data_IF_435003976399
#
_entry.id   IF_435003976399
#
_cell.length_a   1.000
_cell.length_b   1.000
_cell.length_c   1.000
_cell.angle_alpha   90.00
_cell.angle_beta   90.00
_cell.angle_gamma   90.00
#
_symmetry.space_group_name_H-M   'P 1'
#
loop_
_entity.id
_entity.type
_entity.pdbx_description
1 polymer ?
#
# COMPACT_ATOMS: atom_id res chain seq x y z
N UNK A 1 11.92 -10.48 5.75
CA UNK A 1 11.25 -9.64 4.49
C UNK A 1 9.48 -10.18 4.35
N UNK A 2 8.98 -9.29 4.98
CA UNK A 2 7.28 -9.35 5.40
C UNK A 2 6.89 -8.65 4.45
N UNK A 3 5.92 -9.37 3.49
CA UNK A 3 4.99 -8.94 2.40
C UNK A 3 3.56 -9.24 2.77
N UNK A 4 2.72 -8.29 2.34
CA UNK A 4 1.16 -8.62 2.96
C UNK A 4 0.49 -8.49 1.04
N UNK A 5 -0.14 -9.33 0.82
CA UNK A 5 -1.01 -9.25 -0.93
C UNK A 5 -2.66 -9.09 -0.02
N UNK A 6 -2.96 -7.88 -0.93
CA UNK A 6 -5.01 -7.86 -0.74
C UNK A 6 -5.13 -8.02 -2.55
N UNK A 7 -6.29 -9.61 -2.44
CA UNK A 7 -6.74 -9.02 -3.63
C UNK A 7 -8.36 -8.20 -3.99
N UNK A 8 -7.73 -7.09 -4.83
CA UNK A 8 -9.14 -5.95 -4.58
C UNK A 8 -9.98 -6.90 -5.86
N UNK A 9 -9.72 -7.32 -6.51
CA UNK A 9 -10.30 -7.66 -8.20
C UNK A 9 -9.86 -8.68 -8.90
N UNK A 10 -10.37 -9.52 -9.53
CA UNK A 10 -9.74 -10.79 -10.46
C UNK A 10 -8.47 -9.96 -11.14
N UNK A 11 -8.16 -8.86 -11.65
CA UNK A 11 -6.95 -8.35 -11.94
C UNK A 11 -5.97 -7.35 -11.11
N UNK A 12 -6.77 -7.15 -9.92
CA UNK A 12 -5.74 -5.89 -9.04
C UNK A 12 -5.64 -6.56 -8.19
N UNK A 13 -4.33 -6.47 -7.44
CA UNK A 13 -3.66 -7.06 -6.33
C UNK A 13 -3.17 -5.61 -5.86
N UNK A 14 -3.05 -5.16 -4.30
CA UNK A 14 -2.50 -4.81 -3.57
C UNK A 14 -1.26 -5.28 -2.95
N UNK A 15 -0.27 -4.65 -3.05
CA UNK A 15 1.16 -5.37 -1.91
C UNK A 15 1.57 -3.95 -0.91
N UNK A 16 2.12 -4.34 0.30
CA UNK A 16 3.10 -4.01 0.78
C UNK A 16 3.70 -4.81 1.52
N UNK A 17 5.28 -4.17 1.04
CA UNK A 17 6.18 -4.94 2.06
C UNK A 17 7.29 -4.39 2.20
N UNK A 18 7.51 -4.45 3.56
CA UNK A 18 9.06 -4.37 4.47
C UNK A 18 10.14 -4.36 3.69
N UNK A 19 10.55 -2.88 2.80
CA UNK A 19 12.36 -3.60 2.26
C UNK A 19 13.47 -3.48 3.07
N UNK A 20 13.18 -2.63 4.17
CA UNK A 20 13.99 -2.39 5.09
C UNK A 20 13.64 -2.49 6.58
N UNK A 21 13.99 -1.95 7.88
CA UNK A 21 13.35 -1.84 9.06
C UNK A 21 12.54 -0.50 9.16
N UNK A 22 12.73 0.63 8.15
CA UNK A 22 11.82 1.83 8.22
C UNK A 22 11.02 2.09 6.78
N UNK A 23 11.45 1.65 5.71
CA UNK A 23 11.26 1.23 4.51
C UNK A 23 9.94 0.43 4.12
N UNK A 24 8.80 0.86 3.86
CA UNK A 24 7.48 -0.13 3.18
C UNK A 24 7.36 0.43 1.82
N UNK A 25 7.41 -0.38 0.87
CA UNK A 25 7.11 0.04 -0.50
C UNK A 25 5.25 -1.17 -0.49
N UNK A 26 4.68 0.34 -0.96
CA UNK A 26 3.18 -0.30 -1.58
C UNK A 26 3.73 -0.62 -3.20
N UNK A 27 2.62 -1.63 -3.80
CA UNK A 27 2.26 -1.65 -5.22
C UNK A 27 1.09 -2.24 -5.56
N UNK A 28 1.00 -1.67 -6.63
CA UNK A 28 -0.70 -2.60 -7.04
C UNK A 28 -0.15 -2.72 -8.94
N UNK A 29 -0.39 -4.09 -8.71
CA UNK A 29 -0.57 -4.75 -10.09
C UNK A 29 -1.98 -4.69 -10.42
N UNK A 30 -1.84 -4.89 -12.42
CA UNK A 30 -3.04 -5.09 -12.89
C UNK A 30 -2.59 -6.34 -13.62
N UNK A 31 -3.27 -7.33 -13.49
CA UNK A 31 -3.04 -8.83 -14.11
C UNK A 31 -1.37 -9.16 -13.64
N UNK A 32 -0.53 -9.24 -14.42
CA UNK A 32 0.88 -9.22 -13.83
C UNK A 32 2.02 -7.89 -14.15
N UNK A 33 1.30 -7.08 -14.75
CA UNK A 33 2.18 -5.55 -14.87
C UNK A 33 2.15 -4.77 -13.24
N UNK A 34 3.09 -4.28 -12.99
CA UNK A 34 3.03 -3.29 -12.14
C UNK A 34 2.45 -2.07 -12.34
N UNK A 35 1.57 -1.41 -11.70
CA UNK A 35 1.26 -0.02 -12.75
C UNK A 35 1.44 1.12 -11.33
N UNK A 36 1.71 0.58 -10.49
CA UNK A 36 1.67 1.62 -9.07
C UNK A 36 3.17 1.22 -8.25
N UNK A 37 4.30 1.31 -7.74
CA UNK A 37 5.34 1.62 -7.16
C UNK A 37 5.31 2.71 -6.16
N UNK A 38 5.27 2.76 -4.60
CA UNK A 38 5.75 4.05 -3.81
C UNK A 38 6.29 3.29 -2.66
N UNK A 39 7.15 4.06 -1.97
CA UNK A 39 8.08 3.61 -0.97
C UNK A 39 7.97 4.89 0.16
N UNK A 40 7.70 4.75 0.80
CA UNK A 40 7.52 5.79 2.34
C UNK A 40 8.43 4.99 3.41
N UNK A 41 8.70 6.33 4.10
CA UNK A 41 9.57 5.62 6.18
C UNK A 41 8.18 5.30 6.94
N UNK A 42 8.12 4.40 7.24
CA UNK A 42 6.96 3.49 8.09
C UNK A 42 6.38 4.54 9.41
N UNK A 43 7.34 5.18 9.61
CA UNK A 43 7.01 6.30 10.95
C UNK A 43 6.18 7.60 10.22
N UNK A 44 6.15 7.60 9.13
CA UNK A 44 4.70 8.77 8.40
C UNK A 44 3.84 7.97 8.67
N UNK A 45 3.47 6.94 8.43
CA UNK A 45 2.09 5.92 7.98
C UNK A 45 1.41 6.78 9.20
N UNK A 46 0.26 7.09 9.15
CA UNK A 46 -0.59 7.86 10.11
C UNK A 46 -1.04 6.26 10.96
N UNK A 47 -1.29 6.24 12.15
CA UNK A 47 -2.06 5.49 13.39
C UNK A 47 -3.33 5.69 13.38
N UNK A 48 -4.24 7.00 12.98
CA UNK A 48 -5.48 6.69 12.12
C UNK A 48 -5.96 6.27 11.11
N UNK A 49 -6.90 5.32 10.85
CA UNK A 49 -7.13 4.73 9.79
C UNK A 49 -7.87 5.64 8.85
N UNK A 50 -8.57 6.85 9.21
CA UNK A 50 -9.31 7.49 8.75
C UNK A 50 -8.18 8.19 7.50
N UNK A 51 -6.80 8.67 8.09
CA UNK A 51 -5.99 9.24 7.20
C UNK A 51 -5.08 8.50 6.66
N UNK A 52 -5.32 7.28 7.02
CA UNK A 52 -3.73 6.21 6.03
C UNK A 52 -4.14 6.17 4.63
N UNK A 53 -5.68 6.32 3.89
CA UNK A 53 -6.02 6.12 2.79
C UNK A 53 -5.89 7.16 2.15
N UNK A 54 -6.04 8.25 2.47
CA UNK A 54 -5.43 10.08 2.41
C UNK A 54 -3.73 10.19 2.63
N UNK A 55 -2.87 9.68 3.15
CA UNK A 55 -1.41 9.62 3.16
C UNK A 55 -1.05 8.66 1.43
N UNK A 56 -1.78 7.69 1.34
CA UNK A 56 -1.13 6.64 0.84
C UNK A 56 -1.87 7.47 -0.95
N UNK A 57 -3.28 8.14 -1.01
CA UNK A 57 -3.63 9.20 -2.17
C UNK A 57 -2.51 9.59 -2.36
N UNK A 58 -1.89 10.96 -1.39
CA UNK A 58 -1.04 12.06 -1.56
C UNK A 58 0.49 11.32 -1.76
N UNK A 59 0.83 10.24 -1.57
CA UNK A 59 1.90 9.07 -2.26
C UNK A 59 2.38 8.99 -3.31
N UNK A 60 0.53 8.05 -3.94
CA UNK A 60 0.75 7.70 -5.03
C UNK A 60 0.82 9.03 -6.66
N UNK A 61 -0.02 10.09 -5.79
CA UNK A 61 -0.69 10.72 -6.46
C UNK A 61 0.86 11.57 -7.14
N UNK A 62 1.94 11.41 -6.18
CA UNK A 62 3.27 12.17 -5.93
C UNK A 62 4.18 11.71 -6.83
N UNK A 63 4.11 9.83 -6.58
CA UNK A 63 4.82 8.83 -7.31
C UNK A 63 4.37 8.32 -8.52
N UNK A 64 3.22 8.89 -8.95
CA UNK A 64 2.61 8.06 -10.38
C UNK A 64 1.46 8.87 -10.91
N UNK A 65 1.65 10.29 -11.76
CA UNK A 65 0.73 11.13 -11.50
C UNK A 65 -0.15 10.45 -12.80
N UNK A 66 -1.06 10.04 -12.60
CA UNK A 66 -2.11 9.38 -13.89
C UNK A 66 -2.59 7.68 -12.92
N UNK A 67 -2.34 7.45 -11.42
CA UNK A 67 -2.90 6.24 -11.15
C UNK A 67 -4.06 6.08 -10.77
N UNK A 68 -4.79 7.64 -10.23
CA UNK A 68 -6.28 7.84 -10.37
C UNK A 68 -6.86 7.98 -11.65
N UNK A 69 -6.42 8.07 -12.66
CA UNK A 69 -7.27 8.00 -14.21
C UNK A 69 -6.99 6.68 -14.64
N UNK A 70 -5.89 5.87 -14.24
CA UNK A 70 -5.52 4.73 -14.56
C UNK A 70 -6.44 3.41 -13.98
N UNK A 71 -7.00 3.47 -12.29
CA UNK A 71 -7.04 2.89 -11.84
C UNK A 71 -9.04 3.36 -11.55
N UNK A 72 -9.66 4.84 -11.83
CA UNK A 72 -10.52 5.15 -12.50
C UNK A 72 -11.46 4.69 -10.90
N UNK A 73 -12.47 4.09 -10.72
CA UNK A 73 -13.61 4.09 -10.08
C UNK A 73 -12.97 2.52 -8.91
N UNK A 74 -11.60 2.15 -9.38
CA UNK A 74 -11.02 0.96 -8.11
C UNK A 74 -10.42 2.03 -7.40
N UNK A 75 -10.17 3.26 -7.24
CA UNK A 75 -8.47 3.64 -7.05
C UNK A 75 -9.03 3.52 -5.95
N UNK A 76 -10.28 4.08 -4.95
CA UNK A 76 -10.29 4.64 -3.65
C UNK A 76 -10.00 3.09 -3.33
N UNK A 77 -10.42 1.86 -3.85
CA UNK A 77 -10.42 0.50 -3.32
C UNK A 77 -9.30 -0.40 -2.93
N UNK A 78 -8.70 0.28 -3.77
CA UNK A 78 -7.22 0.00 -3.93
C UNK A 78 -6.44 0.51 -3.34
N UNK A 79 -6.61 1.92 -2.55
CA UNK A 79 -6.08 2.33 -1.40
C UNK A 79 -6.73 1.87 0.17
N UNK A 80 -7.87 1.60 0.30
CA UNK A 80 -8.32 0.96 1.55
C UNK A 80 -7.40 -0.50 1.54
N UNK A 81 -7.18 -1.35 0.34
CA UNK A 81 -6.34 -2.71 0.18
C UNK A 81 -4.81 -2.15 0.79
N UNK A 82 -4.71 -1.41 0.24
CA UNK A 82 -3.26 -1.31 0.50
C UNK A 82 -2.99 -0.60 1.82
N UNK A 83 -3.68 0.42 2.70
CA UNK A 83 -3.87 1.05 4.07
C UNK A 83 -3.90 -0.46 4.81
N UNK A 84 -4.91 -1.07 4.39
CA UNK A 84 -5.03 -2.53 5.55
C UNK A 84 -3.64 -3.85 5.06
N UNK A 85 -2.97 -3.67 3.69
CA UNK A 85 -1.70 -4.46 3.83
C UNK A 85 -0.58 -3.87 4.55
N UNK A 86 -0.39 -2.65 4.86
CA UNK A 86 0.55 -1.33 5.21
C UNK A 86 0.79 -2.25 7.03
N UNK A 87 -0.90 -2.34 7.32
CA UNK A 87 -1.17 -2.51 8.38
C UNK A 87 -0.69 -4.01 9.26
N UNK A 88 -1.12 -5.17 8.13
CA UNK A 88 -0.53 -6.54 7.91
C UNK A 88 0.74 -6.64 8.00
N UNK A 89 1.80 -5.81 7.28
CA UNK A 89 2.93 -5.51 7.37
C UNK A 89 3.59 -5.18 8.70
N UNK A 90 3.06 -4.26 9.07
CA UNK A 90 3.27 -3.39 10.17
C UNK A 90 3.49 -4.32 11.37
N UNK A 91 2.02 -4.80 11.62
CA UNK A 91 1.67 -5.46 12.63
C UNK A 91 2.00 -6.91 12.59
N UNK A 92 2.53 -7.40 11.96
CA UNK A 92 3.13 -9.12 12.14
C UNK A 92 4.58 -8.58 12.43
N UNK A 93 5.36 -7.26 12.19
CA UNK A 93 6.76 -7.09 12.72
C UNK A 93 7.01 -6.92 14.52
N UNK A 94 5.27 -7.17 14.60
CA UNK A 94 5.45 -6.84 16.38
C UNK A 94 5.36 -7.92 17.55
N UNK A 95 5.63 -9.06 16.55
CA UNK A 95 4.94 -10.43 17.21
C UNK A 95 6.33 -11.25 17.72
N UNK A 96 7.81 -10.21 17.73
CA UNK A 96 8.79 -11.05 18.52
C UNK A 96 9.39 -10.31 19.64
N UNK A 97 8.01 -10.24 20.27
CA UNK A 97 8.63 -9.82 21.61
C UNK A 97 7.58 -10.58 22.63
N UNK A 98 7.79 -11.56 23.20
CA UNK A 98 7.44 -12.34 24.49
C UNK A 98 8.48 -13.48 24.73
#
# INVERSE_FOLDING_TARGET
MDSFQITTSPLLRQFATRLDPQTIQVTTKLGVATIIRADFDQRTFPSDQDLQEDFLRDLISRANPGASQLLDQSFDKCLGDQAKAVREVLGSGTHQLK
#
